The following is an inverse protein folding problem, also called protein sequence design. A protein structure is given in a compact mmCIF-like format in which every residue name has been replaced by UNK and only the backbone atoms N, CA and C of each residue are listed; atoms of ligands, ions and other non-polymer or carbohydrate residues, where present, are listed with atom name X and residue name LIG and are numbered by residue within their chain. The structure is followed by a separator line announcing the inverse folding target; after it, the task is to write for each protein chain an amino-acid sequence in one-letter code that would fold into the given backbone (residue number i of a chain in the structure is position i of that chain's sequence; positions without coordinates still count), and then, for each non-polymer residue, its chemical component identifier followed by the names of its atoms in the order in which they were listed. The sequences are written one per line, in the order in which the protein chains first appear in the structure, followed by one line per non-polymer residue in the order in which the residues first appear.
data_IF_823320707195
#
_entry.id   IF_823320707195
#
_cell.length_a   1.000
_cell.length_b   1.000
_cell.length_c   1.000
_cell.angle_alpha   90.00
_cell.angle_beta   90.00
_cell.angle_gamma   90.00
#
_symmetry.space_group_name_H-M   'P 1'
#
loop_
_entity.id
_entity.type
_entity.pdbx_description
1 polymer ?
#
# COMPACT_ATOMS: atom_id res chain seq x y z
N UNK A 1 -2.15 -18.00 -12.15
CA UNK A 1 -1.56 -18.53 -13.05
C UNK A 1 -0.34 -18.43 -12.96
N UNK A 2 0.64 -19.16 -13.46
CA UNK A 2 2.17 -19.44 -13.48
C UNK A 2 2.20 -19.57 -14.93
N UNK A 3 2.46 -19.08 -15.79
CA UNK A 3 2.81 -19.37 -17.13
C UNK A 3 3.52 -20.74 -17.18
N UNK A 4 4.02 -20.85 -18.86
CA UNK A 4 4.46 -22.26 -19.33
C UNK A 4 6.21 -22.66 -19.03
N UNK A 5 6.34 -21.94 -18.21
CA UNK A 5 8.29 -22.01 -17.48
C UNK A 5 7.47 -21.72 -15.81
N UNK A 6 6.36 -21.86 -15.18
CA UNK A 6 6.20 -21.85 -13.92
C UNK A 6 6.07 -20.20 -13.09
N UNK A 7 6.85 -19.40 -14.12
CA UNK A 7 6.26 -18.37 -13.54
C UNK A 7 5.29 -17.09 -12.85
N UNK A 8 4.98 -16.62 -11.91
CA UNK A 8 3.43 -15.90 -11.58
C UNK A 8 4.08 -14.60 -12.25
N UNK A 9 3.06 -14.48 -12.87
CA UNK A 9 3.30 -12.81 -13.40
C UNK A 9 1.79 -11.98 -12.71
N UNK A 10 2.54 -11.03 -12.05
CA UNK A 10 1.68 -9.81 -11.57
C UNK A 10 0.95 -8.93 -12.89
N UNK A 11 0.33 -8.51 -13.17
CA UNK A 11 -0.28 -7.59 -13.92
C UNK A 11 -1.45 -6.58 -13.03
N UNK A 12 -0.91 -5.30 -13.31
CA UNK A 12 -2.00 -4.13 -12.89
C UNK A 12 -3.20 -4.12 -14.23
N UNK A 13 -3.91 -4.53 -13.59
CA UNK A 13 -5.13 -4.28 -14.35
C UNK A 13 -5.88 -3.30 -13.69
N UNK A 14 -7.43 -3.14 -14.35
CA UNK A 14 -8.33 -2.00 -14.21
C UNK A 14 -7.77 -0.51 -14.11
N UNK A 15 -7.49 0.42 -15.27
CA UNK A 15 -6.84 1.57 -15.54
C UNK A 15 -8.27 2.49 -15.62
N UNK A 16 -8.92 2.10 -15.29
CA UNK A 16 -10.45 2.75 -16.11
C UNK A 16 -10.66 3.82 -15.28
N UNK A 17 -10.27 4.50 -14.86
CA UNK A 17 -10.10 5.36 -13.24
C UNK A 17 -9.00 6.07 -13.10
N UNK A 18 -7.96 5.42 -14.31
CA UNK A 18 -6.28 5.99 -14.54
C UNK A 18 -6.37 7.72 -14.87
N UNK A 19 -5.52 9.03 -14.87
CA UNK A 19 -5.65 9.99 -15.19
C UNK A 19 -4.31 10.45 -15.60
N UNK A 20 -4.14 11.25 -17.04
CA UNK A 20 -3.11 11.97 -17.78
C UNK A 20 -2.82 12.99 -16.87
N UNK A 21 -1.58 13.48 -16.12
CA UNK A 21 -1.41 14.44 -14.91
C UNK A 21 -0.87 15.39 -16.24
N UNK A 22 -0.23 15.42 -17.32
CA UNK A 22 0.16 16.64 -18.08
C UNK A 22 -1.04 17.37 -18.67
N UNK A 23 -1.67 18.15 -17.93
CA UNK A 23 -2.67 19.36 -18.97
C UNK A 23 -3.98 19.17 -18.47
N UNK A 24 -4.43 18.51 -17.36
CA UNK A 24 -6.02 18.83 -17.33
C UNK A 24 -6.41 19.23 -16.05
N UNK A 25 -7.21 20.04 -16.32
CA UNK A 25 -8.05 20.81 -15.06
C UNK A 25 -9.67 20.86 -14.67
N UNK A 26 -9.86 19.58 -14.91
CA UNK A 26 -11.45 18.60 -14.50
C UNK A 26 -11.59 17.75 -13.36
N UNK A 27 -12.20 18.21 -12.56
CA UNK A 27 -12.69 17.42 -11.14
C UNK A 27 -13.54 16.32 -11.70
N UNK A 28 -12.75 14.79 -11.11
CA UNK A 28 -13.74 13.57 -11.03
C UNK A 28 -14.18 13.64 -9.56
N UNK A 29 -15.38 12.72 -9.60
CA UNK A 29 -15.78 12.88 -8.07
C UNK A 29 -14.79 11.80 -7.75
N UNK A 30 -14.51 12.15 -6.11
CA UNK A 30 -13.56 11.15 -5.27
C UNK A 30 -14.38 9.72 -5.25
N UNK A 31 -14.00 8.83 -6.26
CA UNK A 31 -14.49 7.49 -6.50
C UNK A 31 -13.38 6.65 -6.10
N UNK A 32 -13.35 5.55 -5.55
CA UNK A 32 -11.97 4.61 -5.28
C UNK A 32 -12.57 3.80 -4.39
N UNK A 33 -11.80 2.32 -3.89
CA UNK A 33 -11.98 1.65 -2.76
C UNK A 33 -11.85 2.40 -1.63
N UNK A 34 -12.37 3.05 -0.07
CA UNK A 34 -11.73 3.61 0.25
C UNK A 34 -10.59 2.76 1.16
N UNK A 35 -10.83 1.48 1.52
CA UNK A 35 -9.95 0.98 1.75
C UNK A 35 -8.15 1.16 1.77
N UNK A 36 -8.22 1.33 0.03
CA UNK A 36 -7.05 1.83 -0.84
C UNK A 36 -6.95 3.25 -0.93
N UNK A 37 -7.47 4.13 -0.59
CA UNK A 37 -7.61 5.81 -0.83
C UNK A 37 -6.42 6.26 0.51
N UNK A 38 -5.72 7.07 -0.28
CA UNK A 38 -4.52 7.80 0.19
C UNK A 38 -5.68 8.44 1.77
N UNK A 39 -4.58 9.01 2.41
CA UNK A 39 -4.85 9.54 3.65
C UNK A 39 -5.59 10.97 3.64
N UNK A 40 -5.04 12.04 2.26
CA UNK A 40 -5.44 13.14 2.23
C UNK A 40 -6.70 13.01 1.24
N UNK A 41 -6.52 12.21 0.78
CA UNK A 41 -7.85 11.71 0.00
C UNK A 41 -9.15 11.61 0.26
N UNK A 42 -9.14 10.90 1.71
CA UNK A 42 -10.10 10.61 2.76
C UNK A 42 -10.44 11.47 3.43
N UNK A 43 -9.00 12.78 4.08
CA UNK A 43 -9.37 13.76 4.38
C UNK A 43 -10.31 14.53 3.50
N UNK A 44 -9.97 15.31 2.32
CA UNK A 44 -10.80 15.82 1.38
C UNK A 44 -12.18 15.30 1.49
N UNK A 45 -12.87 13.95 1.50
CA UNK A 45 -14.30 13.65 1.29
C UNK A 45 -14.60 13.86 2.98
N UNK A 46 -13.91 13.93 3.58
CA UNK A 46 -14.11 14.21 5.05
C UNK A 46 -14.75 15.29 5.36
N UNK A 47 -13.73 16.55 5.28
CA UNK A 47 -13.98 17.94 5.16
C UNK A 47 -15.06 18.47 4.14
N UNK A 48 -15.73 17.92 3.00
CA UNK A 48 -16.07 17.80 2.08
C UNK A 48 -15.47 19.17 1.49
N UNK A 49 -14.08 19.34 1.45
CA UNK A 49 -13.38 20.11 0.69
C UNK A 49 -13.70 20.91 -1.05
N UNK A 50 -14.41 20.36 -1.61
CA UNK A 50 -14.93 20.80 -3.00
C UNK A 50 -13.52 19.45 -3.82
N UNK A 51 -12.97 20.21 -4.78
CA UNK A 51 -12.06 19.45 -5.91
C UNK A 51 -10.55 19.05 -5.02
N UNK A 52 -10.14 17.99 -5.08
CA UNK A 52 -8.77 17.76 -4.89
C UNK A 52 -7.99 17.20 -6.40
N UNK A 53 -6.52 17.97 -6.49
CA UNK A 53 -5.58 17.44 -7.33
C UNK A 53 -5.48 15.65 -7.05
N UNK A 54 -5.51 14.93 -7.80
CA UNK A 54 -5.01 13.50 -7.91
C UNK A 54 -3.46 13.38 -8.05
N UNK A 55 -2.66 12.68 -7.68
CA UNK A 55 -1.12 12.74 -7.88
C UNK A 55 -0.79 11.75 -7.64
N UNK A 56 0.78 11.41 -8.22
CA UNK A 56 1.38 10.12 -8.70
C UNK A 56 1.52 9.22 -6.90
N UNK A 57 1.81 10.36 -6.11
CA UNK A 57 1.89 9.90 -4.07
C UNK A 57 0.90 9.11 -4.22
N UNK A 58 -0.82 9.95 -4.75
CA UNK A 58 -1.66 9.15 -3.83
C UNK A 58 -1.90 7.61 -4.53
N UNK A 59 -1.15 7.44 -5.63
CA UNK A 59 -1.14 5.98 -5.76
C UNK A 59 -0.06 4.99 -5.42
N UNK A 60 0.82 5.93 -4.86
CA UNK A 60 1.80 5.57 -4.57
C UNK A 60 1.43 4.77 -2.92
N UNK A 61 0.72 5.54 -2.19
CA UNK A 61 0.05 5.37 -1.04
C UNK A 61 -0.75 4.08 -0.99
N UNK A 62 -1.22 4.49 -2.40
CA UNK A 62 -2.39 3.13 -2.54
C UNK A 62 -1.72 1.74 -2.41
N UNK A 63 -0.57 1.92 -3.28
CA UNK A 63 -0.09 0.62 -3.85
C UNK A 63 0.60 0.43 -2.65
N UNK A 64 1.02 0.78 -1.92
CA UNK A 64 1.32 0.59 -0.38
C UNK A 64 0.45 0.03 0.61
N UNK A 65 -0.67 0.42 0.79
CA UNK A 65 -2.07 -0.31 1.32
C UNK A 65 -2.50 -1.66 0.52
N UNK A 66 -2.46 -1.68 -0.47
CA UNK A 66 -2.28 -3.24 -1.37
C UNK A 66 -1.46 -3.92 -0.67
N UNK A 67 0.01 -3.48 -0.78
CA UNK A 67 1.33 -4.46 -0.55
C UNK A 67 0.95 -4.90 1.19
N UNK A 68 0.52 -3.79 2.29
CA UNK A 68 0.40 -4.40 3.75
C UNK A 68 -0.67 -5.12 3.65
N UNK A 69 -2.03 -4.96 3.01
CA UNK A 69 -3.12 -6.21 3.14
C UNK A 69 -2.67 -7.49 2.00
N UNK A 70 -1.66 -7.46 1.05
CA UNK A 70 -1.45 -8.98 0.95
C UNK A 70 -0.55 -9.58 1.76
N UNK A 71 0.37 -9.08 2.46
CA UNK A 71 1.49 -9.52 3.80
C UNK A 71 0.60 -9.99 4.71
N UNK A 72 -0.16 -9.04 5.50
CA UNK A 72 -1.29 -9.74 6.40
C UNK A 72 -2.49 -10.73 5.97
N UNK A 73 -3.25 -10.73 4.91
CA UNK A 73 -3.95 -11.64 4.55
C UNK A 73 -3.77 -12.52 3.86
N UNK A 74 -2.51 -12.53 2.89
CA UNK A 74 -2.39 -13.99 1.59
C UNK A 74 -1.99 -15.05 2.31
N UNK A 75 -2.01 -15.65 2.05
CA UNK A 75 -1.59 -17.29 2.73
C UNK A 75 -2.60 -17.58 3.78
N UNK A 76 -3.19 -16.97 4.90
CA UNK A 76 -4.18 -16.97 5.94
C UNK A 76 -5.83 -17.29 5.57
N UNK A 77 -6.40 -18.06 6.52
CA UNK A 77 -7.69 -18.12 6.34
C UNK A 77 -8.15 -16.90 6.39
N UNK A 78 -9.21 -16.76 5.28
CA UNK A 78 -10.03 -15.15 4.90
C UNK A 78 -10.74 -15.08 6.31
N UNK A 79 -11.34 -16.09 7.11
CA UNK A 79 -12.43 -15.64 8.12
C UNK A 79 -11.13 -15.20 9.52
N UNK A 80 -9.96 -15.46 9.33
CA UNK A 80 -9.01 -15.46 10.46
C UNK A 80 -8.48 -13.48 10.80
N UNK A 81 -8.55 -13.49 9.09
CA UNK A 81 -8.47 -11.69 8.37
C UNK A 81 -9.08 -10.83 8.28
N UNK A 82 -10.41 -11.47 8.44
CA UNK A 82 -11.64 -10.53 7.71
C UNK A 82 -11.48 -9.30 7.97
N UNK A 83 -11.56 -9.36 9.63
CA UNK A 83 -12.00 -8.06 10.26
C UNK A 83 -10.73 -7.19 10.31
N UNK A 84 -9.57 -7.43 10.31
CA UNK A 84 -8.03 -6.58 10.75
C UNK A 84 -7.92 -5.43 9.71
N UNK A 85 -8.69 -5.10 8.48
CA UNK A 85 -8.36 -3.82 8.05
C UNK A 85 -10.28 -3.56 7.70
N UNK A 86 -11.35 -3.82 8.43
CA UNK A 86 -12.46 -2.85 8.40
C UNK A 86 -12.33 -1.55 9.15
N UNK A 87 -11.26 -0.90 9.75
CA UNK A 87 -11.39 0.26 10.27
C UNK A 87 -11.11 1.42 8.84
N UNK A 88 -10.57 0.52 8.20
CA UNK A 88 -10.23 1.54 7.18
C UNK A 88 -10.76 1.90 5.96
N UNK A 89 -12.41 0.89 5.91
CA UNK A 89 -13.04 1.16 4.87
C UNK A 89 -14.47 1.20 5.47
N UNK A 90 -14.94 1.23 6.92
CA UNK A 90 -16.01 2.16 7.63
C UNK A 90 -16.49 3.15 6.83
N UNK A 91 -17.97 3.32 7.33
CA UNK A 91 -18.89 4.39 6.60
C UNK A 91 -18.25 5.89 6.92
N UNK A 92 -17.68 6.11 7.78
CA UNK A 92 -17.10 7.18 8.27
C UNK A 92 -15.27 7.31 7.50
N UNK A 93 -15.75 8.62 6.31
CA UNK A 93 -14.05 8.52 5.88
C UNK A 93 -13.43 9.76 6.84
N UNK A 94 -13.47 10.12 7.86
CA UNK A 94 -12.82 10.77 9.05
C UNK A 94 -12.15 9.64 10.12
N UNK A 95 -13.05 8.57 10.41
CA UNK A 95 -12.79 7.41 11.21
C UNK A 95 -11.35 6.63 10.23
N UNK A 96 -11.90 6.62 8.84
CA UNK A 96 -11.05 5.67 8.05
C UNK A 96 -9.45 6.34 7.96
N UNK A 97 -9.38 7.66 8.19
CA UNK A 97 -8.34 8.46 7.83
C UNK A 97 -7.36 8.33 9.21
N UNK A 98 -8.51 8.60 10.21
CA UNK A 98 -7.62 8.45 11.73
C UNK A 98 -6.54 6.97 11.69
N UNK A 99 -7.68 6.38 11.20
CA UNK A 99 -6.93 4.75 11.72
C UNK A 99 -6.19 4.12 10.77
N UNK A 100 -6.14 4.74 9.23
CA UNK A 100 -4.87 4.78 8.41
C UNK A 100 -3.13 5.56 9.39
N UNK A 101 -3.46 6.72 9.51
CA UNK A 101 -2.20 7.76 9.94
C UNK A 101 -2.36 6.81 11.29
N UNK A 102 -3.05 6.51 12.33
CA UNK A 102 -2.26 5.67 13.10
C UNK A 102 -1.59 4.25 13.20
N UNK A 103 -1.96 3.70 12.33
CA UNK A 103 -1.47 2.23 11.95
C UNK A 103 -0.16 2.51 10.99
N UNK A 104 0.04 3.65 10.24
CA UNK A 104 1.32 3.77 9.22
C UNK A 104 2.06 4.47 9.88
N UNK A 105 1.81 5.52 11.00
CA UNK A 105 2.55 6.21 12.10
C UNK A 105 3.34 5.61 13.29
N UNK A 106 2.69 5.76 14.35
CA UNK A 106 3.59 4.93 15.26
C UNK A 106 3.49 4.03 15.35
N UNK A 107 1.86 2.96 15.38
CA UNK A 107 1.76 1.67 15.38
C UNK A 107 2.17 1.11 14.20
N UNK A 108 2.60 1.03 13.52
CA UNK A 108 3.41 0.69 11.96
C UNK A 108 3.55 -0.89 12.78
N UNK A 109 4.63 -1.45 14.04
CA UNK A 109 4.85 -2.61 14.03
C UNK A 109 3.50 -3.64 14.93
N UNK A 110 3.57 -3.06 15.69
CA UNK A 110 2.23 -4.00 16.31
C UNK A 110 1.12 -4.01 15.72
N UNK A 111 0.69 -2.77 14.99
CA UNK A 111 -0.85 -2.59 13.98
C UNK A 111 -0.74 -3.84 12.45
N UNK A 112 0.29 -3.62 12.45
CA UNK A 112 0.80 -4.05 10.79
C UNK A 112 1.36 -5.32 10.94
N UNK A 113 3.03 -4.81 11.19
CA UNK A 113 3.89 -5.73 10.59
C UNK A 113 3.94 -7.21 11.43
N UNK A 114 3.94 -7.36 12.67
CA UNK A 114 3.48 -8.42 13.87
C UNK A 114 2.51 -8.97 13.27
N UNK A 115 1.54 -9.10 12.54
CA UNK A 115 0.18 -9.67 11.69
C UNK A 115 1.00 -10.06 10.34
N UNK A 116 1.82 -10.09 10.07
CA UNK A 116 2.11 -10.34 8.86
C UNK A 116 2.30 -12.08 8.41
N UNK A 117 1.51 -12.64 7.44
CA UNK A 117 1.42 -13.64 7.02
C UNK A 117 2.86 -14.48 7.70
N UNK A 118 3.15 -15.87 7.77
CA UNK A 118 4.40 -16.49 7.99
C UNK A 118 5.45 -16.50 6.58
N UNK A 119 4.68 -16.45 5.04
CA UNK A 119 5.19 -16.24 3.59
C UNK A 119 5.47 -14.96 4.02
N UNK A 120 5.59 -13.76 4.42
CA UNK A 120 5.83 -12.42 4.29
C UNK A 120 6.67 -11.63 5.35
N UNK A 121 7.48 -12.71 6.44
CA UNK A 121 8.31 -12.72 7.61
C UNK A 121 9.70 -12.23 6.65
N UNK A 122 9.97 -12.24 5.72
CA UNK A 122 11.25 -11.90 5.27
C UNK A 122 10.97 -10.54 4.55
N UNK A 123 9.96 -10.06 4.19
CA UNK A 123 9.72 -8.94 3.94
C UNK A 123 9.51 -7.90 4.75
N UNK A 124 9.57 -7.95 5.95
CA UNK A 124 8.97 -7.30 7.49
C UNK A 124 9.70 -5.22 7.06
N UNK A 125 11.23 -5.84 6.89
CA UNK A 125 12.00 -4.69 6.39
C UNK A 125 11.65 -3.91 5.91
N UNK A 126 11.33 -4.45 4.10
CA UNK A 126 10.86 -3.53 3.04
C UNK A 126 9.67 -2.92 3.47
N UNK A 127 8.45 -3.18 4.09
CA UNK A 127 7.37 -2.71 4.83
C UNK A 127 8.02 -1.23 5.19
N UNK A 128 8.41 -1.30 6.11
CA UNK A 128 9.30 -0.27 7.10
C UNK A 128 10.35 0.81 6.10
N UNK A 129 11.25 0.38 5.31
CA UNK A 129 11.37 0.94 3.92
C UNK A 129 10.61 2.28 3.42
N UNK A 130 9.83 1.37 2.82
CA UNK A 130 8.83 1.95 2.09
C UNK A 130 7.64 2.96 2.69
N UNK A 131 7.18 3.13 4.18
CA UNK A 131 6.56 3.81 5.04
C UNK A 131 7.34 4.90 5.11
N UNK A 132 8.34 4.46 5.26
CA UNK A 132 9.39 5.66 5.95
C UNK A 132 9.87 6.92 4.98
N UNK A 133 9.94 6.38 3.47
CA UNK A 133 10.12 6.55 2.37
C UNK A 133 8.83 7.70 1.56
N UNK A 134 7.36 7.07 2.11
CA UNK A 134 6.18 7.69 1.53
C UNK A 134 5.97 8.44 2.62
N UNK A 135 5.84 8.61 4.15
CA UNK A 135 5.59 8.99 5.08
C UNK A 135 6.39 9.76 5.99
N UNK A 136 7.91 9.82 6.03
CA UNK A 136 8.73 9.95 6.48
C UNK A 136 9.24 9.53 7.24
N UNK A 137 10.15 9.87 8.73
CA UNK A 137 10.63 9.27 10.04
C UNK A 137 9.59 8.90 10.56
N UNK A 138 8.69 10.29 10.88
CA UNK A 138 7.70 10.21 11.95
C UNK A 138 6.28 10.07 11.81
N UNK A 139 6.02 9.13 10.00
CA UNK A 139 4.52 8.61 9.80
C UNK A 139 3.84 9.61 9.43
N UNK A 140 3.87 11.15 9.08
CA UNK A 140 3.49 12.48 9.23
C UNK A 140 3.08 13.05 8.25
N UNK A 141 4.14 13.21 7.38
CA UNK A 141 4.34 13.55 5.37
C UNK A 141 3.68 12.94 4.67
N UNK A 142 2.31 13.99 4.05
CA UNK A 142 0.86 13.25 3.66
C UNK A 142 1.13 14.02 1.96
N UNK A 143 1.68 15.04 1.93
CA UNK A 143 2.09 16.22 1.08
C UNK A 143 2.75 15.25 -0.55
N UNK A 144 2.51 15.96 -1.36
CA UNK A 144 3.21 15.59 -2.88
C UNK A 144 4.23 16.57 -3.38
N UNK A 145 5.63 15.73 -3.66
CA UNK A 145 6.34 16.65 -3.85
C UNK A 145 6.39 17.18 -5.15
N UNK A 146 7.24 17.49 -5.73
CA UNK A 146 7.12 18.41 -7.31
C UNK A 146 8.25 17.19 -8.07
N UNK A 147 8.89 17.14 -7.57
CA UNK A 147 10.26 15.89 -8.03
C UNK A 147 9.30 14.79 -8.07
N UNK A 148 9.27 13.87 -8.76
CA UNK A 148 8.63 12.51 -8.26
C UNK A 148 9.74 11.37 -8.65
N UNK A 149 11.11 11.53 -8.60
CA UNK A 149 12.17 10.67 -8.39
C UNK A 149 12.33 10.38 -6.93
N UNK A 150 12.23 11.68 -6.26
CA UNK A 150 12.14 11.49 -4.51
C UNK A 150 11.72 9.97 -3.90
N UNK A 151 10.57 10.04 -4.88
CA UNK A 151 9.73 8.55 -4.30
C UNK A 151 9.87 7.41 -4.89
N UNK A 152 9.74 7.30 -6.33
CA UNK A 152 9.97 6.29 -6.95
C UNK A 152 11.42 5.87 -6.89
N UNK A 153 12.31 6.84 -7.11
CA UNK A 153 13.88 5.82 -6.98
C UNK A 153 13.70 5.05 -5.62
N UNK A 154 13.65 5.79 -4.69
CA UNK A 154 13.89 5.02 -3.16
C UNK A 154 12.81 3.86 -3.26
N UNK A 155 11.97 3.96 -3.63
CA UNK A 155 10.90 2.66 -3.56
C UNK A 155 11.94 1.83 -4.33
N UNK A 156 12.13 1.86 -5.98
CA UNK A 156 12.28 1.03 -6.60
C UNK A 156 13.65 0.56 -6.46
N UNK A 157 14.37 1.06 -5.28
CA UNK A 157 15.75 0.45 -5.03
C UNK A 157 15.14 -0.36 -3.90
N UNK A 158 14.60 0.16 -2.80
CA UNK A 158 13.96 -0.94 -2.05
C UNK A 158 13.59 -2.31 -2.19
N UNK A 159 12.93 -2.32 -3.40
CA UNK A 159 12.20 -3.17 -3.66
C UNK A 159 13.58 -4.08 -4.66
N UNK A 160 14.56 -3.40 -5.19
CA UNK A 160 15.73 -4.43 -5.92
C UNK A 160 16.34 -4.48 -4.98
N UNK A 161 16.64 -4.05 -3.58
CA UNK A 161 17.68 -4.48 -2.62
C UNK A 161 16.92 -6.16 -2.15
N UNK A 162 15.78 -5.95 -1.99
CA UNK A 162 14.61 -7.07 -1.05
C UNK A 162 14.65 -8.40 -1.75
N UNK A 163 14.80 -7.89 -3.42
CA UNK A 163 14.98 -9.24 -4.16
C UNK A 163 16.29 -9.42 -4.33
N UNK A 164 17.30 -9.12 -4.61
CA UNK A 164 18.77 -9.06 -4.38
C UNK A 164 18.90 -10.13 -3.06
N UNK A 165 18.03 -10.08 -1.74
CA UNK A 165 18.08 -10.49 -0.72
C UNK A 165 17.68 -12.03 -0.74
N UNK A 166 16.62 -11.64 -1.52
CA UNK A 166 16.17 -13.31 -2.03
C UNK A 166 16.75 -14.43 -3.15
N UNK A 167 17.32 -13.50 -4.16
CA UNK A 167 18.32 -14.02 -5.04
C UNK A 167 19.81 -14.72 -4.23
N UNK A 168 20.33 -13.86 -3.63
CA UNK A 168 21.37 -14.25 -2.73
C UNK A 168 20.90 -15.53 -1.22
N UNK A 169 19.96 -15.41 -1.44
CA UNK A 169 19.50 -16.54 -0.01
C UNK A 169 19.11 -16.32 1.01
N UNK A 170 19.38 -14.82 1.10
CA UNK A 170 19.47 -13.97 2.26
C UNK A 170 17.70 -14.29 3.14
N UNK A 171 17.04 -13.76 2.40
CA UNK A 171 15.19 -13.95 2.27
C UNK A 171 14.66 -14.92 1.60
N UNK A 172 14.84 -16.26 2.53
CA UNK A 172 13.97 -17.72 2.12
C UNK A 172 12.50 -17.00 1.27
N UNK A 173 12.66 -17.78 0.16
CA UNK A 173 11.51 -18.15 -0.19
C UNK A 173 10.64 -18.76 0.36
N UNK A 174 9.84 -18.81 1.30
CA UNK A 174 8.70 -20.08 2.20
C UNK A 174 7.59 -20.05 0.81
N UNK A 175 7.66 -21.18 0.07
CA UNK A 175 6.80 -21.67 -1.05
C UNK A 175 5.62 -22.56 0.51
N UNK A 176 4.90 -21.59 -0.32
CA UNK A 176 3.32 -22.10 -0.02
C UNK A 176 3.13 -23.55 -0.37
N UNK A 177 3.36 -24.17 0.80
CA UNK A 177 2.63 -25.69 0.57
C UNK A 177 0.84 -25.19 0.55
N UNK A 178 0.43 -25.76 -0.64
CA UNK A 178 -1.08 -25.89 -0.80
C UNK A 178 -1.50 -26.70 0.50
N UNK A 179 -2.26 -26.36 1.51
CA UNK A 179 -2.75 -27.21 1.87
C UNK A 179 -4.21 -27.84 1.25
N UNK A 180 -3.64 -29.23 1.11
CA UNK A 180 -4.68 -29.97 0.69
C UNK A 180 -6.30 -30.41 1.34
#
# INVERSE_FOLDING_TARGET
MPDESGFIHGKLIDLDMSMYVAGYNETKSLTGTMKFMAIKVLQNIALRSGTMTKTYRHDLESFFYVFLVGCVCYGRDPAAVKDHFNHWCSSGSLSNQGAKMADVGLNLQIRIIDKFSPCFNGIKELAFELRQILFGINGNFYDTLRDISILYDPIITAFLKTIKKIDDGIIRNETITPRG
#
